data_IF_458907683960
#
_entry.id   IF_458907683960
#
_cell.length_a   1.000
_cell.length_b   1.000
_cell.length_c   1.000
_cell.angle_alpha   90.00
_cell.angle_beta   90.00
_cell.angle_gamma   90.00
#
_symmetry.space_group_name_H-M   'P 1'
#
loop_
_entity.id
_entity.type
_entity.pdbx_description
1 polymer ?
#
# COMPACT_ATOMS: atom_id res chain seq x y z
N UNK A 1 -2.32 -13.56 -9.54
CA UNK A 1 -3.45 -13.19 -10.82
C UNK A 1 -3.43 -12.07 -10.80
N UNK A 2 -3.81 -10.62 -9.93
CA UNK A 2 -3.71 -9.58 -10.76
C UNK A 2 -2.62 -8.85 -11.45
N UNK A 3 -1.57 -9.19 -10.85
CA UNK A 3 -0.04 -8.82 -11.45
C UNK A 3 0.28 -9.50 -12.93
N UNK A 4 0.08 -10.86 -12.72
CA UNK A 4 0.86 -11.36 -13.65
C UNK A 4 -0.49 -11.85 -15.33
N UNK A 5 -1.25 -12.01 -14.58
CA UNK A 5 -2.41 -12.38 -15.49
C UNK A 5 -3.01 -11.71 -16.33
N UNK A 6 -3.97 -10.27 -15.47
CA UNK A 6 -3.96 -9.05 -15.31
C UNK A 6 -3.29 -8.26 -15.74
N UNK A 7 -2.27 -8.03 -15.82
CA UNK A 7 -1.29 -6.85 -16.24
C UNK A 7 -1.48 -6.00 -15.64
N UNK A 8 -2.11 -5.53 -14.11
CA UNK A 8 -2.40 -4.59 -13.42
C UNK A 8 -1.24 -4.48 -12.93
N UNK A 9 -0.69 -2.75 -13.59
CA UNK A 9 0.55 -2.26 -12.82
C UNK A 9 0.43 -0.93 -12.00
N UNK A 10 -0.64 -0.53 -11.43
CA UNK A 10 -1.19 0.67 -10.40
C UNK A 10 -0.63 0.28 -9.11
N UNK A 11 -0.80 0.21 -7.98
CA UNK A 11 -0.67 0.35 -6.43
C UNK A 11 -2.07 -0.89 -5.79
N UNK A 12 -1.67 -1.14 -4.90
CA UNK A 12 -2.86 -2.22 -4.15
C UNK A 12 -2.73 -1.49 -2.75
N UNK A 13 -3.69 -0.85 -2.65
CA UNK A 13 -4.33 -0.13 -1.18
C UNK A 13 -5.27 -1.20 -0.37
N UNK A 14 -5.04 -1.46 0.98
CA UNK A 14 -6.05 -2.11 2.30
C UNK A 14 -7.00 -0.93 1.73
N UNK A 15 -8.07 -1.63 2.61
CA UNK A 15 -9.46 -0.95 3.35
C UNK A 15 -8.78 -0.38 4.66
N UNK A 16 -9.77 -0.27 5.50
CA UNK A 16 -9.39 0.80 6.70
C UNK A 16 -8.69 -0.44 7.37
N UNK A 17 -8.59 -1.51 8.11
CA UNK A 17 -7.88 -1.74 9.08
C UNK A 17 -7.76 -3.75 8.77
N UNK A 18 -7.88 -4.06 7.44
CA UNK A 18 -8.12 -5.30 6.57
C UNK A 18 -6.31 -5.96 7.22
N UNK A 19 -5.35 -5.34 7.18
CA UNK A 19 -4.21 -6.25 7.75
C UNK A 19 -4.23 -6.97 8.86
N UNK A 20 -4.59 -6.17 9.94
CA UNK A 20 -5.13 -6.45 11.00
C UNK A 20 -6.09 -7.29 11.20
N UNK A 21 -7.04 -7.37 10.64
CA UNK A 21 -8.16 -8.54 10.32
C UNK A 21 -7.31 -9.68 10.09
N UNK A 22 -6.52 -10.16 9.81
CA UNK A 22 -5.77 -11.10 9.30
C UNK A 22 -5.89 -11.92 10.13
N UNK A 23 -5.67 -11.10 11.12
CA UNK A 23 -5.18 -12.43 12.81
C UNK A 23 -6.67 -12.58 13.50
N UNK A 24 -7.69 -12.41 13.05
CA UNK A 24 -9.45 -12.83 13.08
C UNK A 24 -9.56 -13.72 12.19
N UNK A 25 -8.85 -14.03 11.01
CA UNK A 25 -9.19 -15.60 10.15
C UNK A 25 -8.16 -16.31 10.30
N UNK A 26 -7.23 -15.98 11.22
CA UNK A 26 -6.19 -17.42 11.77
C UNK A 26 -5.29 -17.68 10.80
N UNK A 27 -5.02 -16.68 9.83
CA UNK A 27 -3.63 -16.76 8.82
C UNK A 27 -2.30 -16.33 9.17
N UNK A 28 -2.45 -15.20 10.72
CA UNK A 28 -1.82 -15.09 10.93
C UNK A 28 -1.64 -14.84 12.82
N UNK A 29 -0.34 -14.97 13.17
CA UNK A 29 -0.37 -15.03 14.47
C UNK A 29 0.07 -13.78 15.15
N UNK A 30 0.21 -12.80 14.64
CA UNK A 30 0.72 -11.34 15.01
C UNK A 30 0.15 -9.91 13.98
N UNK A 31 0.81 -9.25 13.87
CA UNK A 31 1.08 -7.83 13.03
C UNK A 31 1.73 -8.06 12.40
N UNK A 32 2.97 -8.20 12.73
CA UNK A 32 3.76 -8.45 11.61
C UNK A 32 3.75 -9.41 10.67
N UNK A 33 3.79 -10.48 11.32
CA UNK A 33 3.49 -11.41 10.59
C UNK A 33 2.09 -11.13 9.21
N UNK A 34 1.52 -10.92 10.04
CA UNK A 34 0.01 -10.47 8.49
C UNK A 34 0.68 -9.32 7.48
N UNK A 35 1.42 -8.27 8.14
CA UNK A 35 1.84 -7.38 7.39
C UNK A 35 2.98 -7.97 6.28
N UNK A 36 3.41 -8.95 6.83
CA UNK A 36 4.55 -9.65 5.92
C UNK A 36 4.50 -10.32 4.85
N UNK A 37 3.34 -11.08 5.33
CA UNK A 37 2.08 -11.73 4.16
C UNK A 37 1.72 -10.67 3.25
N UNK A 38 0.90 -9.79 3.64
CA UNK A 38 0.19 -9.30 2.74
C UNK A 38 1.09 -8.39 1.54
N UNK A 39 2.18 -7.60 1.97
CA UNK A 39 3.18 -7.08 1.13
C UNK A 39 3.53 -7.97 0.35
N UNK A 40 4.09 -9.50 0.52
CA UNK A 40 4.69 -10.47 -0.30
C UNK A 40 3.66 -10.89 -1.25
N UNK A 41 1.80 -11.03 -0.62
CA UNK A 41 1.05 -11.03 -1.67
C UNK A 41 0.72 -9.53 -2.80
N UNK A 42 1.50 -9.00 -2.24
CA UNK A 42 1.47 -7.85 -3.67
C UNK A 42 0.42 -6.25 -3.10
N UNK A 43 0.03 -6.65 -2.06
CA UNK A 43 -0.11 -5.10 -1.25
C UNK A 43 0.79 -3.96 -0.88
N UNK A 44 0.79 -3.00 -1.52
CA UNK A 44 1.55 -2.15 -1.44
C UNK A 44 1.53 -0.85 -0.75
N UNK A 45 0.18 -0.63 0.04
CA UNK A 45 -0.25 0.18 0.89
C UNK A 45 -0.85 -0.70 1.74
N UNK A 46 -0.43 0.20 3.35
CA UNK A 46 -1.32 -0.18 3.98
C UNK A 46 -2.43 0.98 4.88
N UNK A 47 -3.84 1.23 4.55
CA UNK A 47 -4.27 2.24 4.85
C UNK A 47 -3.87 2.55 6.51
N UNK A 48 -4.43 1.52 6.98
CA UNK A 48 -5.00 2.09 8.74
C UNK A 48 -4.39 1.39 9.68
N UNK A 49 -4.12 0.29 9.61
CA UNK A 49 -3.47 -0.89 10.69
C UNK A 49 -2.37 -0.56 11.19
N UNK A 50 -1.71 0.57 10.50
CA UNK A 50 -0.31 0.89 11.07
C UNK A 50 0.72 -0.62 10.62
N UNK A 51 0.40 -1.53 10.31
CA UNK A 51 1.17 -2.78 10.38
C UNK A 51 2.85 -2.77 9.74
N UNK A 52 2.49 -1.67 8.31
CA UNK A 52 3.87 -1.63 7.32
C UNK A 52 4.74 -0.81 7.92
N UNK A 53 4.27 0.15 8.73
CA UNK A 53 5.09 1.19 9.12
C UNK A 53 6.06 0.72 10.41
N UNK A 54 5.68 -0.08 11.30
CA UNK A 54 5.69 -0.28 12.65
C UNK A 54 6.39 -1.75 12.35
N UNK A 55 6.35 -2.98 11.53
CA UNK A 55 6.68 -3.93 11.29
C UNK A 55 7.30 -4.38 10.26
N UNK A 56 7.64 -3.77 9.37
CA UNK A 56 8.46 -3.92 8.05
C UNK A 56 10.08 -3.93 8.18
N UNK A 57 10.48 -2.87 9.02
CA UNK A 57 11.58 -2.89 9.12
C UNK A 57 12.20 -4.18 9.74
N UNK A 58 11.49 -4.36 10.40
CA UNK A 58 11.89 -5.98 11.48
C UNK A 58 12.23 -7.13 10.57
N UNK A 59 10.78 -7.13 9.81
CA UNK A 59 10.49 -8.48 8.92
C UNK A 59 11.90 -8.58 8.07
N UNK A 60 12.22 -7.42 7.48
CA UNK A 60 13.32 -7.23 6.60
C UNK A 60 14.64 -8.00 7.70
N UNK A 61 15.08 -7.21 8.61
CA UNK A 61 16.31 -7.50 9.63
C UNK A 61 16.23 -9.53 9.63
N UNK A 62 14.61 -9.87 10.05
CA UNK A 62 14.09 -11.73 10.12
C UNK A 62 14.37 -12.13 8.58
N UNK A 63 14.55 -12.22 7.51
CA UNK A 63 14.70 -12.18 6.35
C UNK A 63 12.97 -12.62 5.76
N UNK A 64 12.25 -12.31 6.72
CA UNK A 64 11.13 -12.48 6.01
C UNK A 64 10.41 -11.59 4.84
N UNK A 65 10.89 -10.40 4.78
CA UNK A 65 10.46 -9.88 3.35
C UNK A 65 11.63 -9.40 2.49
N UNK A 66 11.89 -9.02 1.57
CA UNK A 66 13.08 -8.32 1.10
C UNK A 66 12.97 -7.13 1.16
N UNK A 67 13.95 -6.16 1.37
CA UNK A 67 13.98 -4.57 0.83
C UNK A 67 13.30 -4.64 -0.84
N UNK A 68 13.76 -5.23 -1.39
CA UNK A 68 13.79 -4.99 -2.71
C UNK A 68 11.92 -4.96 -2.98
N UNK A 69 11.05 -6.07 -2.06
CA UNK A 69 9.39 -6.16 -2.36
C UNK A 69 9.20 -4.91 -1.29
N UNK A 70 9.76 -3.93 -0.36
CA UNK A 70 9.27 -2.66 0.03
C UNK A 70 9.51 -1.95 -0.91
N UNK A 71 10.79 -1.69 -2.27
CA UNK A 71 10.97 -0.79 -2.67
C UNK A 71 10.02 -1.12 -4.15
N UNK A 72 9.86 -1.77 -4.26
CA UNK A 72 8.72 -2.48 -5.01
C UNK A 72 7.32 -1.93 -5.12
N UNK A 73 6.95 -2.05 -3.64
CA UNK A 73 5.75 -1.29 -3.00
C UNK A 73 6.03 0.06 -3.84
N UNK A 74 6.93 1.07 -2.71
CA UNK A 74 7.01 1.99 -2.21
C UNK A 74 6.74 2.71 -4.17
N UNK A 75 7.90 2.15 -4.67
CA UNK A 75 7.83 2.54 -6.62
C UNK A 75 6.55 3.11 -6.95
N UNK A 76 5.76 2.16 -7.29
CA UNK A 76 3.91 1.94 -7.58
C UNK A 76 3.39 3.08 -7.15
N UNK A 77 3.16 3.72 -5.49
CA UNK A 77 2.90 4.94 -4.73
C UNK A 77 3.50 5.72 -5.72
N UNK A 78 4.83 6.16 -5.75
CA UNK A 78 4.99 7.14 -5.91
C UNK A 78 5.24 7.35 -7.69
N UNK A 79 5.06 6.47 -8.39
CA UNK A 79 4.60 6.18 -10.01
C UNK A 79 3.64 6.63 -9.75
N UNK A 80 2.32 6.58 -8.79
CA UNK A 80 0.56 6.90 -9.07
C UNK A 80 0.55 8.93 -8.69
N UNK A 81 1.59 9.24 -8.04
CA UNK A 81 1.85 10.55 -7.25
C UNK A 81 2.27 10.78 -8.35
N UNK A 82 3.22 10.18 -9.14
CA UNK A 82 4.43 11.15 -10.41
C UNK A 82 3.24 11.77 -11.08
N UNK A 83 2.29 10.53 -12.02
CA UNK A 83 1.62 10.49 -12.96
C UNK A 83 0.07 11.31 -12.47
N UNK A 84 -0.25 11.77 -11.49
CA UNK A 84 -1.13 12.53 -11.49
C UNK A 84 -0.51 13.95 -11.38
N UNK A 85 1.17 14.07 -11.11
CA UNK A 85 1.72 15.63 -11.28
C UNK A 85 1.85 16.06 -9.75
N UNK A 86 1.35 15.30 -8.87
CA UNK A 86 1.19 15.44 -7.48
C UNK A 86 3.00 16.38 -6.85
N UNK A 87 3.75 16.01 -7.71
CA UNK A 87 5.38 15.85 -7.24
C UNK A 87 5.15 18.19 -8.04
N UNK A 88 4.95 18.24 -8.95
CA UNK A 88 5.23 19.72 -9.86
C UNK A 88 4.14 20.49 -9.06
N UNK A 89 2.75 19.83 -8.64
CA UNK A 89 1.78 20.48 -7.91
C UNK A 89 0.56 19.72 -7.16
N UNK A 90 1.47 19.22 -5.95
CA UNK A 90 0.39 19.32 -4.67
C UNK A 90 -0.93 19.49 -4.76
N UNK A 91 -1.23 20.52 -5.25
CA UNK A 91 -2.77 21.35 -4.91
C UNK A 91 -3.08 21.30 -6.26
N UNK A 92 -2.57 20.72 -7.21
CA UNK A 92 -3.36 20.83 -8.74
C UNK A 92 -4.59 20.41 -8.95
N UNK A 93 -5.54 19.61 -8.03
CA UNK A 93 -7.13 19.47 -8.19
C UNK A 93 -7.41 20.08 -7.07
N UNK A 94 -7.25 20.80 -6.49
CA UNK A 94 -7.85 21.69 -5.46
C UNK A 94 -8.31 23.18 -6.01
N UNK A 95 -9.44 23.05 -6.46
CA UNK A 95 -10.23 24.75 -6.52
C UNK A 95 -11.45 24.34 -6.40
N UNK A 96 -11.67 25.62 -5.49
CA UNK A 96 -12.65 25.84 -4.60
C UNK A 96 -14.01 25.99 -5.98
N UNK A 97 -13.77 25.96 -7.14
CA UNK A 97 -15.41 26.45 -7.81
C UNK A 97 -15.80 25.29 -8.46
N UNK A 98 -14.67 24.03 -8.18
CA UNK A 98 -15.74 22.60 -9.00
C UNK A 98 -16.22 22.32 -8.21
N UNK A 99 -16.84 22.03 -6.86
CA UNK A 99 -18.01 22.15 -5.55
C UNK A 99 -19.17 22.70 -6.35
N UNK A 100 -19.20 23.88 -7.05
CA UNK A 100 -19.87 24.60 -7.41
C UNK A 100 -20.29 23.67 -9.21
N UNK A 101 -19.47 23.24 -9.40
CA UNK A 101 -20.02 22.62 -11.36
C UNK A 101 -20.38 21.08 -10.99
N UNK A 102 -19.64 20.55 -9.93
CA UNK A 102 -19.72 19.32 -9.48
C UNK A 102 -21.03 18.62 -8.47
N UNK A 103 -21.97 19.84 -8.10
CA UNK A 103 -22.73 19.76 -7.13
C UNK A 103 -24.07 20.24 -7.30
#
# INVERSE_FOLDING_TARGET
MLRNQWKFDGFVVTDYASIAEILQHGTAANLKEASAQALNAGTDMDMCANGFVTTLAQSVADGKVSEATINEACRRVLEAKYKLGLFADPYKYCDNKRHKTEL
#
